data_IF_948733437033
#
_entry.id   IF_948733437033
#
_cell.length_a   1.000
_cell.length_b   1.000
_cell.length_c   1.000
_cell.angle_alpha   90.00
_cell.angle_beta   90.00
_cell.angle_gamma   90.00
#
_symmetry.space_group_name_H-M   'P 1'
#
loop_
_entity.id
_entity.type
_entity.pdbx_description
1 polymer ?
#
# COMPACT_ATOMS: atom_id res chain seq x y z
N UNK A 1 42.03 4.18 17.47
CA UNK A 1 40.75 5.29 18.09
C UNK A 1 39.82 4.95 17.06
N UNK A 2 38.24 4.28 17.04
CA UNK A 2 37.43 4.55 16.65
C UNK A 2 36.28 4.81 16.96
N UNK A 3 35.26 5.89 16.62
CA UNK A 3 34.26 6.36 17.70
C UNK A 3 33.10 8.02 17.43
N UNK A 4 33.63 7.59 15.50
CA UNK A 4 32.90 8.73 14.94
C UNK A 4 31.77 8.48 13.81
N UNK A 5 31.68 7.45 13.38
CA UNK A 5 30.86 7.16 12.17
C UNK A 5 28.94 6.54 12.53
N UNK A 6 29.25 6.12 14.11
CA UNK A 6 27.89 5.26 14.65
C UNK A 6 26.83 6.27 14.90
N UNK A 7 26.96 7.77 15.06
CA UNK A 7 25.86 8.75 15.36
C UNK A 7 25.01 9.35 13.93
N UNK A 8 25.86 9.66 13.07
CA UNK A 8 25.99 9.88 11.51
C UNK A 8 24.85 9.33 10.49
N UNK A 9 25.32 7.85 10.64
CA UNK A 9 24.37 6.79 10.17
C UNK A 9 23.11 6.44 10.23
N UNK A 10 22.74 7.04 11.72
CA UNK A 10 21.17 6.66 12.31
C UNK A 10 20.83 7.76 12.15
N UNK A 11 21.02 9.07 12.15
CA UNK A 11 20.90 10.13 11.89
C UNK A 11 20.37 10.21 10.19
N UNK A 12 21.02 9.59 9.42
CA UNK A 12 21.03 9.51 7.67
C UNK A 12 19.56 8.54 7.73
N UNK A 13 19.55 7.57 7.79
CA UNK A 13 18.60 6.55 8.01
C UNK A 13 17.22 6.83 8.43
N UNK A 14 16.97 7.63 10.08
CA UNK A 14 15.78 8.10 10.69
C UNK A 14 15.35 9.40 9.80
N UNK A 15 16.61 10.31 9.18
CA UNK A 15 15.72 11.30 7.92
C UNK A 15 15.32 10.68 6.73
N UNK A 16 15.86 9.88 6.27
CA UNK A 16 15.39 9.25 5.24
C UNK A 16 14.14 8.59 5.36
N UNK A 17 13.66 7.81 6.75
CA UNK A 17 12.24 7.37 7.20
C UNK A 17 11.19 8.98 7.69
N UNK A 18 11.68 10.20 8.01
CA UNK A 18 10.88 11.40 8.21
C UNK A 18 10.80 11.98 6.46
N UNK A 19 11.40 11.81 5.80
CA UNK A 19 11.55 12.12 4.01
C UNK A 19 10.22 11.57 3.68
N UNK A 20 10.29 10.05 3.81
CA UNK A 20 9.31 9.20 3.31
C UNK A 20 7.99 9.13 4.10
N UNK A 21 7.85 9.82 5.11
CA UNK A 21 6.73 10.52 5.91
C UNK A 21 6.26 11.36 5.74
N UNK A 22 6.91 12.57 5.27
CA UNK A 22 6.49 13.51 4.62
C UNK A 22 6.10 13.59 2.91
N UNK A 23 6.11 12.51 2.64
CA UNK A 23 5.58 11.86 0.95
C UNK A 23 4.57 11.19 1.23
N UNK A 24 4.21 10.68 2.65
CA UNK A 24 3.02 9.86 2.66
C UNK A 24 2.19 11.10 3.01
N UNK A 25 2.19 11.55 3.60
CA UNK A 25 1.33 13.63 3.98
C UNK A 25 0.87 13.91 3.30
N UNK A 26 1.67 14.28 2.31
CA UNK A 26 1.66 15.14 1.03
C UNK A 26 0.55 14.26 0.12
N UNK A 27 0.74 13.08 -0.43
CA UNK A 27 -0.37 12.19 -0.77
C UNK A 27 -1.74 12.24 -0.23
N UNK A 28 -1.26 12.20 1.09
CA UNK A 28 -3.08 12.45 1.66
C UNK A 28 -3.60 13.39 1.72
N UNK A 29 -3.01 14.71 2.18
CA UNK A 29 -3.18 16.17 2.07
C UNK A 29 -4.14 16.48 0.85
N UNK A 30 -3.68 15.67 -0.54
CA UNK A 30 -5.28 16.41 -1.64
C UNK A 30 -5.53 15.00 -1.93
N UNK A 31 -6.76 15.12 -2.01
CA UNK A 31 -7.46 13.81 -2.41
C UNK A 31 -8.20 13.27 -3.60
N UNK A 32 -7.53 14.35 -4.35
CA UNK A 32 -7.24 14.20 -5.97
C UNK A 32 -6.57 13.31 -6.50
N UNK A 33 -5.52 13.19 -5.48
CA UNK A 33 -4.22 12.66 -6.26
C UNK A 33 -3.40 11.89 -4.55
N UNK A 34 -4.79 11.47 -3.90
CA UNK A 34 -4.24 10.05 -2.90
C UNK A 34 -4.16 8.76 -3.52
N UNK A 35 -3.27 7.97 -2.86
CA UNK A 35 -3.14 6.73 -3.14
C UNK A 35 -4.27 5.91 -2.53
N UNK A 36 -5.53 5.39 -3.23
CA UNK A 36 -6.96 5.42 -2.77
C UNK A 36 -6.32 3.73 -1.79
N UNK A 37 -6.84 4.12 -0.69
CA UNK A 37 -7.06 3.12 0.73
C UNK A 37 -7.33 1.69 0.16
N UNK A 38 -8.31 1.96 -0.71
CA UNK A 38 -8.89 0.06 -1.60
C UNK A 38 -7.29 -0.06 -1.85
N UNK A 39 -6.46 0.26 -2.68
CA UNK A 39 -5.16 -0.18 -3.65
C UNK A 39 -4.23 -0.50 -2.39
N UNK A 40 -3.93 0.50 -1.57
CA UNK A 40 -3.22 -0.15 -0.14
C UNK A 40 -3.64 -1.40 1.01
N UNK A 41 -4.72 -1.20 1.32
CA UNK A 41 -5.05 -2.23 1.83
C UNK A 41 -4.65 -3.82 0.74
N UNK A 42 -4.82 -3.70 -0.32
CA UNK A 42 -4.29 -4.67 -1.14
C UNK A 42 -3.29 -4.92 -1.48
N UNK A 43 -2.42 -4.02 -1.14
CA UNK A 43 -0.73 -4.20 -1.26
C UNK A 43 0.17 -5.04 -0.22
N UNK A 44 0.50 -5.64 -1.06
CA UNK A 44 1.64 -6.80 -0.79
C UNK A 44 3.05 -5.79 -0.36
N UNK A 45 3.57 -4.80 -0.76
CA UNK A 45 4.13 -4.25 -0.78
C UNK A 45 4.08 -2.28 -1.25
N UNK A 46 4.63 -1.45 0.14
CA UNK A 46 5.45 -0.38 -0.49
C UNK A 46 6.39 0.69 -0.26
N UNK A 47 6.46 0.78 -1.21
CA UNK A 47 7.71 1.56 -1.16
C UNK A 47 8.06 2.57 -1.45
N UNK A 48 8.55 3.83 -0.41
CA UNK A 48 8.65 5.21 -0.78
C UNK A 48 10.10 5.84 -1.02
N UNK A 49 9.87 6.71 -2.22
CA UNK A 49 11.63 6.93 -2.57
C UNK A 49 11.05 8.34 -2.45
N UNK A 50 11.41 9.06 -1.29
CA UNK A 50 11.64 10.76 -1.45
C UNK A 50 13.05 11.15 -2.38
N UNK A 51 12.39 12.48 -3.70
CA UNK A 51 13.30 12.87 -4.10
C UNK A 51 14.50 12.55 -5.35
N UNK A 52 13.80 11.52 -5.69
CA UNK A 52 13.99 10.77 -7.02
C UNK A 52 14.64 11.66 -8.07
N UNK A 53 16.42 11.91 -7.69
CA UNK A 53 16.42 12.91 -9.29
C UNK A 53 16.36 12.18 -10.11
N UNK A 54 16.49 13.21 -11.38
CA UNK A 54 16.46 12.66 -13.00
C UNK A 54 17.41 13.97 -13.64
N UNK A 55 18.08 13.61 -14.30
CA UNK A 55 19.75 14.11 -14.91
C UNK A 55 19.46 13.63 -16.25
N UNK A 56 19.48 15.00 -17.24
CA UNK A 56 20.11 14.54 -18.91
C UNK A 56 19.54 15.11 -19.37
N UNK A 57 19.76 14.89 -21.05
CA UNK A 57 18.86 15.43 -22.25
C UNK A 57 18.87 14.55 -22.89
N UNK A 58 17.41 14.66 -23.71
CA UNK A 58 17.39 13.46 -24.39
C UNK A 58 17.66 11.62 -23.73
N UNK A 59 18.89 11.50 -23.03
CA UNK A 59 19.16 10.51 -22.56
C UNK A 59 19.67 10.85 -21.29
N UNK A 60 19.06 10.36 -20.28
CA UNK A 60 19.59 10.75 -19.10
C UNK A 60 19.77 9.33 -17.68
N UNK A 61 20.03 9.74 -16.49
CA UNK A 61 19.62 8.85 -15.48
C UNK A 61 18.82 9.08 -14.60
N UNK A 62 17.87 8.22 -13.80
CA UNK A 62 17.40 8.81 -12.53
C UNK A 62 18.23 7.88 -10.94
N UNK A 63 18.62 8.47 -10.38
CA UNK A 63 18.58 8.01 -8.82
C UNK A 63 17.57 8.51 -7.68
N UNK A 64 17.52 7.58 -6.88
CA UNK A 64 16.85 7.85 -5.20
C UNK A 64 16.91 6.96 -4.50
N UNK A 65 16.84 7.15 -2.96
CA UNK A 65 16.98 6.59 -2.14
C UNK A 65 15.27 6.34 -1.10
N UNK A 66 15.02 4.97 -0.83
CA UNK A 66 13.99 5.06 0.31
C UNK A 66 13.81 4.18 0.71
N UNK A 67 12.50 3.76 1.34
CA UNK A 67 12.10 2.75 2.59
C UNK A 67 10.92 1.56 1.62
N UNK A 68 11.11 0.50 1.44
CA UNK A 68 10.12 -0.45 1.12
C UNK A 68 9.88 -1.33 2.72
N UNK A 69 8.25 -1.81 2.75
CA UNK A 69 7.68 -2.34 3.37
C UNK A 69 7.12 -3.36 3.11
N UNK A 70 6.77 -4.33 3.71
CA UNK A 70 5.97 -5.71 2.92
C UNK A 70 4.82 -5.96 4.20
N UNK A 71 3.57 -6.33 3.75
CA UNK A 71 2.33 -7.14 4.42
C UNK A 71 2.57 -8.21 4.56
N UNK A 72 2.37 -7.87 5.68
CA UNK A 72 2.62 -9.27 6.67
C UNK A 72 0.99 -10.15 6.75
N UNK A 73 1.20 -11.49 7.01
CA UNK A 73 -0.06 -12.32 6.98
C UNK A 73 -0.41 -11.75 8.17
N UNK A 74 -0.62 -11.21 8.99
CA UNK A 74 -1.44 -10.45 10.28
C UNK A 74 -1.98 -9.25 9.46
N UNK A 75 -1.94 -8.97 8.18
CA UNK A 75 -1.98 -7.65 8.22
C UNK A 75 -1.41 -6.89 8.23
N UNK A 76 -0.54 -6.60 9.34
CA UNK A 76 0.55 -5.78 9.39
C UNK A 76 1.82 -5.04 8.29
N UNK A 77 2.37 -4.18 9.12
CA UNK A 77 3.48 -4.06 7.75
C UNK A 77 4.50 -4.32 8.74
N UNK A 78 5.70 -4.98 7.83
CA UNK A 78 6.79 -5.38 8.29
C UNK A 78 7.80 -4.45 8.66
N UNK A 79 9.25 -4.15 9.15
CA UNK A 79 10.05 -3.18 9.42
C UNK A 79 10.39 -2.82 7.87
N UNK A 80 11.41 -1.08 7.78
CA UNK A 80 11.43 -1.05 6.86
C UNK A 80 12.61 -1.38 6.80
N UNK A 81 13.11 -1.30 5.33
CA UNK A 81 13.73 -1.88 5.09
C UNK A 81 14.32 -0.76 3.77
N UNK A 82 15.99 -0.51 3.56
CA UNK A 82 16.50 0.40 2.84
C UNK A 82 16.40 0.12 1.39
N UNK A 83 15.95 1.03 0.62
CA UNK A 83 16.55 0.93 -1.01
C UNK A 83 16.87 1.93 -2.04
N UNK A 84 17.45 1.62 -3.02
CA UNK A 84 18.10 1.97 -3.99
C UNK A 84 16.69 2.31 -5.14
N UNK A 85 16.82 2.98 -6.44
CA UNK A 85 16.27 3.12 -7.62
C UNK A 85 17.15 3.72 -8.67
N UNK A 86 17.74 3.00 -9.51
CA UNK A 86 18.38 3.60 -10.11
C UNK A 86 17.84 3.11 -11.75
N UNK A 87 18.09 4.36 -13.16
CA UNK A 87 17.73 3.40 -14.32
C UNK A 87 17.85 4.64 -15.46
N UNK A 88 17.65 4.15 -16.44
CA UNK A 88 17.76 4.75 -17.89
C UNK A 88 16.76 5.98 -18.09
N UNK A 89 16.42 6.76 -18.38
CA UNK A 89 15.44 8.11 -18.26
C UNK A 89 15.71 8.20 -19.96
N UNK A 90 14.39 8.28 -20.87
CA UNK A 90 14.68 9.45 -22.04
C UNK A 90 13.67 10.48 -22.03
N UNK A 91 13.94 11.29 -22.23
CA UNK A 91 12.83 12.97 -21.98
C UNK A 91 14.14 14.06 -22.93
N UNK A 92 12.85 14.81 -23.05
CA UNK A 92 13.12 16.01 -23.85
C UNK A 92 13.25 17.37 -23.11
N UNK A 93 13.84 16.95 -21.49
CA UNK A 93 13.73 18.24 -20.61
C UNK A 93 15.23 18.07 -20.23
N UNK A 94 15.49 19.59 -20.40
CA UNK A 94 16.94 19.81 -19.93
C UNK A 94 16.50 20.48 -18.56
N UNK A 95 17.81 19.80 -17.56
CA UNK A 95 18.16 20.31 -16.23
C UNK A 95 17.45 19.04 -15.40
N UNK A 96 18.14 19.15 -14.11
CA UNK A 96 17.67 18.04 -12.96
C UNK A 96 16.05 18.37 -12.21
N UNK A 97 15.47 17.58 -12.70
CA UNK A 97 13.96 17.39 -11.73
C UNK A 97 14.57 16.87 -10.39
N UNK A 98 13.63 16.87 -9.20
CA UNK A 98 13.16 15.52 -7.89
C UNK A 98 11.52 15.49 -8.36
N UNK A 99 11.38 14.20 -7.91
CA UNK A 99 10.28 13.70 -7.85
C UNK A 99 10.42 12.51 -6.62
N UNK A 100 9.05 12.50 -5.74
CA UNK A 100 9.10 11.78 -5.01
C UNK A 100 8.04 10.82 -5.73
N UNK A 101 8.27 9.41 -5.64
CA UNK A 101 8.06 8.18 -5.63
C UNK A 101 7.35 7.94 -4.87
N UNK A 102 6.06 7.14 -4.67
CA UNK A 102 5.23 5.68 -4.13
C UNK A 102 5.47 4.80 -4.98
N UNK A 103 5.74 3.69 -4.65
CA UNK A 103 5.45 2.26 -5.55
C UNK A 103 4.19 1.37 -4.80
N UNK A 104 3.39 1.25 -5.19
CA UNK A 104 2.25 0.23 -4.33
C UNK A 104 2.22 -1.31 -4.98
N UNK A 105 3.26 -2.04 -4.29
CA UNK A 105 3.03 -3.58 -4.97
C UNK A 105 2.28 -4.42 -4.93
N UNK A 106 1.22 -5.06 -5.54
CA UNK A 106 -0.31 -6.02 -5.64
C UNK A 106 0.53 -7.59 -5.94
N UNK A 107 1.16 -8.06 -6.02
CA UNK A 107 1.73 -9.01 -6.20
C UNK A 107 3.08 -9.67 -4.79
N UNK A 108 2.68 -10.62 -4.27
CA UNK A 108 3.38 -10.91 -3.42
C UNK A 108 5.00 -11.54 -3.87
N UNK A 109 5.01 -11.87 -5.40
CA UNK A 109 6.34 -12.05 -6.25
C UNK A 109 7.14 -11.15 -6.67
N UNK A 110 6.07 -9.79 -7.15
CA UNK A 110 7.06 -8.64 -6.91
C UNK A 110 7.99 -8.48 -6.09
N UNK A 111 7.26 -8.57 -4.49
CA UNK A 111 8.01 -7.98 -3.34
C UNK A 111 9.45 -9.15 -3.38
N UNK A 112 9.49 -10.41 -3.60
CA UNK A 112 9.72 -11.40 -3.38
C UNK A 112 11.07 -11.25 -4.14
N UNK A 113 11.18 -10.91 -5.66
CA UNK A 113 12.26 -9.88 -6.82
C UNK A 113 12.70 -9.14 -6.57
N UNK A 114 12.35 -8.51 -5.71
CA UNK A 114 13.33 -6.84 -4.91
C UNK A 114 14.02 -7.68 -3.51
N UNK A 115 13.29 -8.24 -2.63
CA UNK A 115 14.52 -9.02 -1.55
C UNK A 115 14.87 -9.84 -2.12
N UNK A 116 15.31 -10.74 -3.17
CA UNK A 116 16.63 -11.57 -3.71
C UNK A 116 17.11 -10.82 -4.99
N UNK A 117 17.47 -9.77 -4.90
CA UNK A 117 18.39 -8.55 -4.95
C UNK A 117 18.28 -7.35 -5.83
N UNK A 118 17.74 -8.08 -7.22
CA UNK A 118 17.07 -6.99 -8.37
C UNK A 118 16.11 -7.02 -8.99
N UNK A 119 14.94 -5.84 -9.04
CA UNK A 119 13.67 -6.03 -9.47
C UNK A 119 13.92 -4.78 -10.32
N UNK A 120 13.45 -5.11 -11.93
CA UNK A 120 13.54 -4.18 -12.54
C UNK A 120 11.32 -3.27 -13.51
N UNK A 121 11.35 -2.26 -12.98
CA UNK A 121 10.29 -2.30 -13.53
C UNK A 121 10.05 -2.09 -14.99
N UNK A 122 8.78 -3.07 -15.46
CA UNK A 122 8.51 -2.82 -16.49
C UNK A 122 9.41 -4.15 -17.30
N UNK A 123 10.00 -4.90 -16.67
CA UNK A 123 10.90 -5.93 -17.29
C UNK A 123 10.41 -7.05 -16.67
N UNK A 124 10.32 -6.91 -14.79
CA UNK A 124 9.88 -7.88 -14.17
C UNK A 124 8.59 -7.92 -13.55
N UNK A 125 7.99 -6.65 -13.37
CA UNK A 125 6.61 -6.40 -13.06
C UNK A 125 5.93 -5.51 -14.15
N UNK A 126 5.04 -5.40 -14.81
CA UNK A 126 4.55 -4.25 -15.26
C UNK A 126 3.61 -3.27 -14.70
N UNK A 127 4.34 -2.22 -14.72
CA UNK A 127 4.09 -0.67 -13.79
C UNK A 127 2.97 -0.04 -14.65
N UNK A 128 1.96 0.70 -13.65
CA UNK A 128 1.15 1.81 -14.66
C UNK A 128 1.24 3.05 -13.67
N UNK A 129 0.99 4.09 -13.93
CA UNK A 129 1.46 5.34 -13.46
C UNK A 129 0.13 5.76 -12.90
N UNK A 130 -0.50 6.37 -11.92
CA UNK A 130 -1.55 6.50 -11.11
C UNK A 130 -1.78 7.84 -11.50
N UNK A 131 -3.44 8.22 -11.81
CA UNK A 131 -4.49 7.50 -11.41
C UNK A 131 -5.32 6.76 -12.01
N UNK A 132 -5.51 5.34 -11.92
CA UNK A 132 -6.84 4.43 -12.38
C UNK A 132 -8.16 4.97 -12.19
N UNK A 133 -8.75 5.40 -12.91
CA UNK A 133 -10.09 5.74 -12.74
C UNK A 133 -10.99 7.27 -12.93
N UNK A 134 -10.22 7.91 -13.26
CA UNK A 134 -11.04 9.14 -12.99
C UNK A 134 -11.89 9.10 -13.72
N UNK A 135 -13.14 9.14 -13.25
CA UNK A 135 -15.14 8.89 -13.82
C UNK A 135 -15.76 7.52 -14.17
N UNK A 136 -15.76 7.35 -13.49
CA UNK A 136 -16.79 5.66 -13.24
C UNK A 136 -17.49 5.98 -12.03
N UNK A 137 -19.01 6.54 -12.03
CA UNK A 137 -19.29 6.45 -10.87
C UNK A 137 -19.95 5.22 -10.60
N UNK A 138 -19.19 4.56 -9.53
CA UNK A 138 -19.45 2.88 -9.33
C UNK A 138 -18.43 2.58 -8.48
N UNK A 139 -18.11 3.11 -7.03
CA UNK A 139 -17.15 3.03 -6.18
C UNK A 139 -17.12 1.37 -5.89
N UNK A 140 -17.93 0.08 -6.58
CA UNK A 140 -17.89 -0.93 -6.72
C UNK A 140 -16.89 -1.74 -7.32
N UNK A 141 -16.29 -1.17 -8.44
CA UNK A 141 -15.49 -2.06 -9.22
C UNK A 141 -14.11 -1.19 -9.83
N UNK A 142 -13.46 -0.55 -8.70
CA UNK A 142 -12.18 -0.56 -9.20
C UNK A 142 -11.12 -1.82 -9.62
N UNK A 143 -11.13 -2.14 -10.70
CA UNK A 143 -10.29 -2.88 -11.05
C UNK A 143 -8.92 -2.65 -10.57
N UNK A 144 -7.57 -2.91 -10.01
CA UNK A 144 -6.46 -2.75 -10.14
C UNK A 144 -5.64 -3.92 -11.06
N UNK A 145 -6.16 -3.76 -11.79
CA UNK A 145 -4.84 -4.82 -13.48
C UNK A 145 -3.59 -5.09 -13.16
N UNK A 146 -2.68 -3.86 -12.51
CA UNK A 146 -1.32 -3.60 -13.13
C UNK A 146 -0.75 -4.27 -11.26
N UNK A 147 0.57 -4.85 -11.75
CA UNK A 147 1.20 -5.44 -10.77
C UNK A 147 1.64 -4.21 -9.47
N UNK A 148 2.06 -3.23 -10.33
CA UNK A 148 3.00 -2.00 -9.40
C UNK A 148 2.12 -0.99 -9.79
N UNK A 149 1.77 -0.06 -8.83
CA UNK A 149 1.37 1.15 -9.12
C UNK A 149 2.44 2.32 -8.70
N UNK A 150 2.38 3.00 -10.10
CA UNK A 150 3.51 4.66 -9.60
C UNK A 150 2.72 5.68 -9.36
N UNK A 151 2.78 5.90 -8.25
CA UNK A 151 2.25 7.72 -7.70
C UNK A 151 3.88 8.77 -7.53
N UNK A 152 3.67 9.49 -8.44
CA UNK A 152 4.38 10.73 -8.45
C UNK A 152 4.20 11.90 -8.14
N UNK A 153 4.97 12.77 -7.37
CA UNK A 153 4.93 14.51 -6.97
C UNK A 153 6.05 15.52 -7.66
N UNK A 154 5.73 16.32 -8.21
CA UNK A 154 7.01 16.95 -8.50
C UNK A 154 6.88 18.46 -8.12
N UNK A 155 6.62 19.03 -6.93
CA UNK A 155 6.91 20.52 -6.38
C UNK A 155 5.12 21.24 -6.53
N UNK A 156 3.78 20.16 -6.14
CA UNK A 156 2.65 20.73 -6.32
C UNK A 156 1.96 19.99 -7.66
N UNK A 157 2.59 19.53 -9.07
CA UNK A 157 2.72 18.99 -10.12
C UNK A 157 2.80 17.25 -9.88
N UNK A 158 1.28 16.75 -10.46
CA UNK A 158 1.22 15.35 -10.59
C UNK A 158 1.45 15.00 -11.99
N UNK A 159 2.97 14.57 -12.23
CA UNK A 159 3.19 13.99 -13.94
C UNK A 159 3.87 12.64 -13.18
N UNK A 160 2.58 11.75 -14.07
CA UNK A 160 2.68 10.35 -14.36
C UNK A 160 4.50 10.46 -14.37
N UNK A 161 5.32 9.32 -14.14
CA UNK A 161 6.64 9.63 -14.55
C UNK A 161 7.15 8.13 -14.97
N UNK A 162 7.24 7.59 -16.02
CA UNK A 162 7.49 6.45 -16.62
C UNK A 162 8.95 5.90 -15.77
N UNK A 163 8.51 5.09 -14.98
CA UNK A 163 9.89 4.21 -14.25
C UNK A 163 9.82 2.98 -14.94
N UNK A 164 9.45 2.57 -16.24
CA UNK A 164 9.91 1.39 -16.91
C UNK A 164 11.50 1.52 -16.95
N UNK A 165 12.36 0.75 -16.71
CA UNK A 165 13.39 0.09 -17.00
C UNK A 165 14.53 0.92 -15.38
N UNK A 166 13.77 1.33 -14.39
CA UNK A 166 14.37 1.58 -13.13
C UNK A 166 14.59 0.10 -12.49
N UNK A 167 15.36 -0.20 -12.01
CA UNK A 167 16.16 -1.38 -11.32
C UNK A 167 15.75 -0.78 -9.38
N UNK A 168 15.31 -1.25 -8.80
CA UNK A 168 15.42 -1.05 -7.17
C UNK A 168 15.92 -2.89 -6.56
N UNK A 169 16.89 -2.11 -5.62
CA UNK A 169 17.50 -3.07 -4.86
C UNK A 169 17.98 -2.23 -3.56
N UNK A 170 17.92 -3.47 -2.56
CA UNK A 170 17.98 -3.39 -1.62
C UNK A 170 19.47 -2.84 -1.13
N UNK A 171 19.73 -1.54 -0.15
CA UNK A 171 20.22 -0.83 0.41
C UNK A 171 20.74 -1.84 1.32
N UNK A 172 21.56 -2.70 1.68
CA UNK A 172 21.62 -3.61 2.45
C UNK A 172 22.92 -2.88 3.97
N UNK A 173 23.76 -2.30 3.12
CA UNK A 173 24.73 -1.00 3.74
C UNK A 173 23.63 -0.38 5.22
N UNK A 174 23.17 0.57 4.51
CA UNK A 174 22.03 1.06 5.34
C UNK A 174 20.92 0.30 6.04
N UNK A 175 20.74 -0.75 5.78
CA UNK A 175 20.29 -2.03 6.53
C UNK A 175 20.77 -2.10 7.96
N UNK A 176 22.03 -2.81 7.52
CA UNK A 176 23.06 -3.11 8.68
C UNK A 176 23.30 -2.30 9.79
N UNK A 177 23.17 -1.15 9.15
CA UNK A 177 24.06 0.67 10.20
C UNK A 177 22.82 0.68 10.90
N UNK A 178 21.46 0.51 10.50
CA UNK A 178 20.32 1.15 10.82
C UNK A 178 19.57 0.35 11.76
N UNK A 179 19.60 -1.22 11.55
CA UNK A 179 19.30 -2.42 12.32
C UNK A 179 20.67 -2.59 13.00
N UNK A 180 21.82 -2.21 13.58
CA UNK A 180 23.31 -2.25 14.42
C UNK A 180 23.67 -3.79 14.04
N UNK A 181 23.20 -4.51 12.87
CA UNK A 181 23.56 -5.50 12.99
C UNK A 181 23.80 -6.02 11.60
N UNK A 182 25.50 -6.62 11.47
CA UNK A 182 25.66 -6.49 9.98
C UNK A 182 25.63 -7.69 9.71
N UNK A 183 25.14 -8.69 9.86
CA UNK A 183 24.53 -10.39 10.05
C UNK A 183 23.11 -10.03 9.34
N UNK A 184 22.52 -8.99 9.45
CA UNK A 184 20.88 -8.84 9.33
C UNK A 184 21.23 -9.08 7.71
N UNK A 185 19.67 -9.58 7.03
CA UNK A 185 19.16 -9.38 6.09
C UNK A 185 17.55 -9.07 5.64
N UNK A 186 18.10 -8.43 4.32
CA UNK A 186 16.44 -8.22 3.93
C UNK A 186 15.28 -9.08 4.33
N UNK A 187 15.51 -10.13 4.13
CA UNK A 187 14.78 -11.59 4.61
C UNK A 187 14.15 -11.27 5.87
N UNK A 188 15.05 -11.05 6.70
CA UNK A 188 14.67 -10.91 8.13
C UNK A 188 14.17 -9.56 8.58
N UNK A 189 14.29 -8.92 8.17
CA UNK A 189 13.94 -7.25 8.49
C UNK A 189 12.15 -7.34 8.32
N UNK A 190 11.88 -7.84 6.86
CA UNK A 190 11.01 -8.39 6.10
C UNK A 190 10.06 -9.11 6.48
N UNK A 191 10.47 -10.35 7.04
CA UNK A 191 10.04 -11.92 7.09
C UNK A 191 9.74 -11.75 8.83
N UNK A 192 10.46 -11.15 9.93
CA UNK A 192 10.63 -11.73 11.14
C UNK A 192 9.12 -10.93 11.97
N UNK A 193 8.48 -11.29 12.28
CA UNK A 193 7.55 -10.26 13.36
C UNK A 193 7.81 -9.93 14.49
N UNK A 194 9.04 -11.07 14.91
CA UNK A 194 9.43 -10.59 16.17
C UNK A 194 10.56 -9.81 16.32
N UNK A 195 11.41 -9.31 15.00
CA UNK A 195 12.29 -8.06 15.03
C UNK A 195 11.98 -7.10 15.81
N UNK A 196 12.15 -6.49 16.33
CA UNK A 196 11.88 -5.17 17.13
C UNK A 196 12.23 -3.88 15.92
N UNK A 197 10.78 -3.12 16.08
CA UNK A 197 11.33 -1.89 14.96
C UNK A 197 11.60 -0.69 15.73
N UNK A 198 12.54 -0.15 15.41
CA UNK A 198 13.62 0.95 15.91
C UNK A 198 12.75 2.14 16.03
N UNK A 199 12.71 2.86 16.89
CA UNK A 199 11.66 3.85 17.31
C UNK A 199 11.55 5.13 16.11
N UNK A 200 12.97 4.95 15.42
CA UNK A 200 12.89 6.09 14.13
C UNK A 200 12.00 5.59 13.24
N UNK A 201 11.17 4.24 13.20
CA UNK A 201 10.19 3.64 11.80
C UNK A 201 8.92 4.02 12.77
N UNK A 202 8.69 4.22 13.78
CA UNK A 202 7.30 4.59 14.72
C UNK A 202 6.47 5.38 13.07
N UNK A 203 6.81 6.62 13.44
CA UNK A 203 6.38 7.75 12.47
C UNK A 203 5.81 7.20 10.94
N UNK A 204 6.44 7.21 10.28
CA UNK A 204 6.41 6.17 8.83
C UNK A 204 5.55 5.04 9.00
N UNK A 205 5.63 4.11 9.60
CA UNK A 205 4.62 2.98 10.03
C UNK A 205 3.38 3.12 10.17
N UNK A 206 3.23 4.19 11.14
CA UNK A 206 1.89 4.49 11.95
C UNK A 206 1.10 5.37 10.58
N UNK A 207 2.14 6.28 10.09
CA UNK A 207 1.48 6.91 8.99
C UNK A 207 1.04 6.22 7.89
N UNK A 208 1.81 4.89 7.32
CA UNK A 208 1.08 4.21 6.56
C UNK A 208 0.06 3.14 6.63
N UNK A 209 0.20 3.12 7.91
CA UNK A 209 -1.07 2.38 8.59
C UNK A 209 -2.12 3.17 8.36
N UNK A 210 -2.47 4.46 8.69
CA UNK A 210 -3.48 5.44 9.02
C UNK A 210 -4.03 5.63 7.43
N UNK A 211 -3.45 5.51 6.15
CA UNK A 211 -3.90 5.51 5.22
C UNK A 211 -4.43 4.23 4.13
N UNK A 212 -4.00 3.15 5.27
CA UNK A 212 -4.38 1.97 4.68
C UNK A 212 -5.06 1.23 6.13
N UNK A 213 -6.41 1.94 6.23
CA UNK A 213 -7.40 1.40 7.61
C UNK A 213 -8.19 0.19 7.80
N UNK A 214 -7.62 -1.09 7.96
CA UNK A 214 -7.84 -2.05 7.84
C UNK A 214 -9.31 -2.30 8.24
N UNK A 215 -10.19 -2.75 6.99
CA UNK A 215 -11.71 -3.21 6.90
C UNK A 215 -11.84 -3.83 8.05
N UNK A 216 -12.30 -3.54 9.06
CA UNK A 216 -12.94 -4.06 9.92
C UNK A 216 -14.18 -5.47 9.71
N UNK A 217 -13.51 -6.45 9.66
CA UNK A 217 -14.94 -7.51 9.61
C UNK A 217 -16.71 -6.88 10.08
N UNK A 218 -17.24 -6.62 8.62
CA UNK A 218 -18.32 -5.98 8.72
C UNK A 218 -19.21 -6.76 9.74
N UNK A 219 -19.78 -6.36 11.07
CA UNK A 219 -20.34 -7.54 12.10
C UNK A 219 -21.44 -8.16 11.39
N UNK A 220 -21.06 -9.24 10.72
CA UNK A 220 -22.36 -10.30 9.94
C UNK A 220 -23.91 -9.97 10.59
N UNK A 221 -24.70 -9.43 9.99
CA UNK A 221 -25.85 -9.05 10.27
C UNK A 221 -26.55 -9.75 11.44
N UNK A 222 -26.68 -9.49 12.15
CA UNK A 222 -27.02 -10.37 13.11
C UNK A 222 -28.66 -10.97 12.37
N UNK A 223 -27.54 -12.36 12.56
CA UNK A 223 -29.21 -12.93 12.15
C UNK A 223 -30.38 -12.88 12.83
N UNK A 224 -31.50 -12.31 12.09
CA UNK A 224 -32.77 -11.69 12.54
C UNK A 224 -33.29 -13.14 12.66
N UNK A 225 -33.52 -13.14 14.13
CA UNK A 225 -34.05 -14.32 15.15
C UNK A 225 -35.11 -14.97 14.08
N UNK A 226 -34.95 -15.97 13.38
CA UNK A 226 -36.10 -16.37 13.27
C UNK A 226 -36.88 -17.05 14.53
N UNK A 227 -37.87 -16.05 14.50
CA UNK A 227 -39.08 -16.63 14.49
C UNK A 227 -39.50 -17.40 13.89
N UNK A 228 -40.45 -18.61 13.95
CA UNK A 228 -40.94 -19.75 13.74
C UNK A 228 -42.29 -18.84 12.72
N UNK A 229 -42.06 -18.92 11.27
CA UNK A 229 -43.12 -18.94 10.49
C UNK A 229 -44.54 -19.42 10.80
N UNK A 230 -45.79 -18.02 11.25
CA UNK A 230 -46.69 -18.87 11.86
C UNK A 230 -46.94 -19.32 9.66
N UNK A 231 -47.72 -20.79 10.05
CA UNK A 231 -47.68 -20.96 8.82
C UNK A 231 -49.15 -20.51 8.60
N UNK A 232 -49.20 -19.80 7.32
CA UNK A 232 -50.34 -19.21 6.69
C UNK A 232 -51.52 -20.37 6.23
N UNK A 233 -51.38 -21.59 6.39
CA UNK A 233 -52.06 -22.35 5.58
C UNK A 233 -52.62 -23.26 6.83
N UNK A 234 -52.69 -22.78 8.05
CA UNK A 234 -53.35 -23.37 9.63
C UNK A 234 -54.00 -21.96 10.03
N UNK A 235 -54.05 -21.13 9.56
CA UNK A 235 -54.92 -19.77 9.91
C UNK A 235 -56.18 -19.86 8.85
N UNK A 236 -56.25 -20.47 8.06
CA UNK A 236 -57.76 -20.82 6.97
C UNK A 236 -57.69 -21.85 6.91
N UNK A 237 -57.34 -22.71 7.88
CA UNK A 237 -58.43 -23.95 8.04
C UNK A 237 -58.90 -24.21 9.05
N UNK A 238 -58.78 -23.45 10.22
CA UNK A 238 -59.69 -22.82 11.54
C UNK A 238 -60.52 -21.70 11.49
N UNK A 239 -60.65 -21.16 10.63
CA UNK A 239 -61.54 -20.12 10.12
C UNK A 239 -62.60 -20.89 9.17
N UNK A 240 -62.75 -22.11 8.58
CA UNK A 240 -63.58 -22.78 7.48
C UNK A 240 -64.19 -23.55 8.83
N UNK A 241 -63.66 -23.66 9.39
CA UNK A 241 -64.52 -25.15 10.60
C UNK A 241 -65.30 -24.07 11.75
N UNK A 242 -64.85 -22.96 11.81
CA UNK A 242 -65.51 -22.21 13.21
C UNK A 242 -67.21 -21.32 12.03
N UNK A 243 -67.17 -21.30 10.51
CA UNK A 243 -68.18 -20.60 10.09
C UNK A 243 -69.03 -21.77 10.01
N UNK A 244 -68.76 -23.39 10.05
CA UNK A 244 -70.56 -23.96 10.07
C UNK A 244 -71.08 -24.35 11.39
N UNK A 245 -70.70 -23.87 11.99
CA UNK A 245 -71.73 -23.79 13.43
C UNK A 245 -72.74 -22.31 13.40
N UNK A 246 -73.24 -21.81 12.96
CA UNK A 246 -74.24 -21.12 13.16
C UNK A 246 -75.76 -21.56 13.03
N UNK A 247 -76.85 -22.00 13.32
CA UNK A 247 -78.22 -22.00 12.93
C UNK A 247 -78.76 -20.79 12.81
N UNK A 248 -79.61 -20.37 11.34
CA UNK A 248 -80.08 -19.35 11.87
C UNK A 248 -81.88 -19.97 12.12
N UNK A 249 -82.21 -19.76 12.95
CA UNK A 249 -83.78 -19.53 13.35
C UNK A 249 -84.53 -18.63 12.70
N UNK A 250 -85.52 -18.65 11.57
CA UNK A 250 -86.75 -17.89 11.29
C UNK A 250 -87.07 -17.14 12.09
N UNK A 251 -87.40 -15.91 11.76
CA UNK A 251 -88.94 -15.06 11.95
C UNK A 251 -89.09 -13.92 11.52
#
# INVERSE_FOLDING_TARGET
MPGHTVHAADDTQSRRLGQATEVLEAFSAIPENAIPSALLERAHGVAVIPAVIKVGFVVGARRGRGVLVVRQEDGSWSNPVFITLTGGSLGWQVGGQSTDVVLVFKSSRSVEGITSGKFTLGVDAAAAAGPVGRQTAAATDITFGAEVYSYSRSRGLFLGVSLDGAAIQIDNEAARDFYRNDAITAEDILGDPALRSPTAAQGFLDKLTAMAPRSRPSPAPARRNDQPGVDPAAEVAEAEEEARIFPIDDF
#
